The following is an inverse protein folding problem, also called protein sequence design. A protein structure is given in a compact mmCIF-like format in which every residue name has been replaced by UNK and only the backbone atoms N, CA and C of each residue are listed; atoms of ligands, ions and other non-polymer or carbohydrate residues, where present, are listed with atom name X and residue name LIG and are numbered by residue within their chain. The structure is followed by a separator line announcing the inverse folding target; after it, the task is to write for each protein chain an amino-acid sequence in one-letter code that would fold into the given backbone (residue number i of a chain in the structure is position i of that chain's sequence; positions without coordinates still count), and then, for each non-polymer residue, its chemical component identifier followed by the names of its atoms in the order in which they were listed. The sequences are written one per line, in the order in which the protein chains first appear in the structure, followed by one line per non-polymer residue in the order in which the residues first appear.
data_IF_042265964258
#
_entry.id   IF_042265964258
#
_cell.length_a   1.000
_cell.length_b   1.000
_cell.length_c   1.000
_cell.angle_alpha   90.00
_cell.angle_beta   90.00
_cell.angle_gamma   90.00
#
_symmetry.space_group_name_H-M   'P 1'
#
loop_
_entity.id
_entity.type
_entity.pdbx_description
1 polymer ?
#
# COMPACT_ATOMS: atom_id res chain seq x y z
N UNK A 1 39.70 -11.74 -21.91
CA UNK A 1 39.80 -11.97 -20.71
C UNK A 1 38.03 -12.04 -20.09
N UNK A 2 37.57 -12.68 -19.02
CA UNK A 2 36.51 -12.83 -18.43
C UNK A 2 36.26 -11.49 -17.34
N UNK A 3 35.18 -10.75 -17.53
CA UNK A 3 34.77 -9.65 -16.18
C UNK A 3 34.97 -10.64 -15.15
N UNK A 4 34.64 -11.68 -15.10
CA UNK A 4 34.70 -12.30 -13.70
C UNK A 4 36.10 -12.33 -13.09
N UNK A 5 37.26 -12.57 -14.05
CA UNK A 5 38.73 -12.90 -13.81
C UNK A 5 38.86 -11.08 -13.69
N UNK A 6 38.50 -10.65 -13.60
CA UNK A 6 38.89 -8.99 -13.70
C UNK A 6 38.75 -8.31 -11.85
N UNK A 7 37.68 -9.34 -11.67
CA UNK A 7 36.95 -8.71 -10.54
C UNK A 7 36.85 -9.76 -9.18
N UNK A 8 37.61 -10.92 -9.29
CA UNK A 8 37.92 -11.84 -8.82
C UNK A 8 36.85 -12.72 -8.25
N UNK A 9 35.38 -12.68 -8.61
CA UNK A 9 34.24 -12.82 -8.34
C UNK A 9 33.61 -14.08 -9.15
N UNK A 10 33.25 -15.26 -8.50
CA UNK A 10 32.71 -16.38 -9.43
C UNK A 10 31.40 -16.11 -10.12
N UNK A 11 31.50 -16.26 -11.57
CA UNK A 11 30.24 -16.24 -12.81
C UNK A 11 29.15 -16.12 -12.15
N UNK A 12 28.70 -16.94 -11.15
CA UNK A 12 27.51 -17.16 -11.15
C UNK A 12 27.20 -16.23 -10.19
N UNK A 13 27.88 -16.12 -9.40
CA UNK A 13 27.19 -14.71 -8.23
C UNK A 13 27.53 -13.92 -9.21
N UNK A 14 28.34 -13.21 -10.11
CA UNK A 14 27.85 -12.22 -10.97
C UNK A 14 26.57 -12.28 -11.31
N UNK A 15 26.33 -13.19 -12.51
CA UNK A 15 25.14 -13.47 -13.07
C UNK A 15 23.78 -12.94 -11.62
N UNK A 16 23.70 -13.44 -10.51
CA UNK A 16 22.88 -13.26 -9.50
C UNK A 16 22.73 -11.70 -9.52
N UNK A 17 24.02 -11.05 -9.49
CA UNK A 17 23.92 -9.68 -9.20
C UNK A 17 22.91 -8.85 -10.52
N UNK A 18 23.47 -9.31 -11.92
CA UNK A 18 22.70 -8.64 -13.08
C UNK A 18 21.33 -9.16 -12.84
N UNK A 19 20.84 -10.32 -12.70
CA UNK A 19 19.39 -10.72 -12.18
C UNK A 19 18.41 -9.69 -11.59
N UNK A 20 19.48 -9.55 -10.65
CA UNK A 20 18.85 -8.89 -9.63
C UNK A 20 19.11 -7.36 -9.71
N UNK A 21 19.81 -6.76 -10.56
CA UNK A 21 19.78 -4.87 -11.00
C UNK A 21 19.01 -4.97 -12.32
N UNK A 22 18.37 -6.53 -12.73
CA UNK A 22 17.60 -6.31 -14.27
C UNK A 22 15.95 -6.53 -13.55
N UNK A 23 16.09 -6.81 -12.20
CA UNK A 23 14.48 -6.56 -11.74
C UNK A 23 14.27 -5.77 -11.04
N UNK A 24 15.43 -4.82 -10.54
CA UNK A 24 15.22 -3.36 -9.55
C UNK A 24 14.97 -1.91 -10.73
N UNK A 25 15.91 -2.26 -11.86
CA UNK A 25 15.23 -1.54 -13.41
C UNK A 25 14.62 -1.83 -14.04
N UNK A 26 13.47 -2.66 -13.37
CA UNK A 26 11.95 -3.21 -14.17
C UNK A 26 12.70 -3.34 -15.34
N UNK A 27 13.82 -3.85 -15.85
CA UNK A 27 13.80 -4.89 -17.24
C UNK A 27 13.50 -6.50 -17.37
N UNK A 28 13.43 -6.82 -16.19
CA UNK A 28 13.05 -8.17 -15.79
C UNK A 28 11.80 -8.74 -14.89
N UNK A 29 10.73 -9.19 -15.10
CA UNK A 29 9.62 -9.43 -14.24
C UNK A 29 10.10 -9.76 -12.69
N UNK A 30 9.90 -9.38 -11.81
CA UNK A 30 10.47 -9.28 -10.10
C UNK A 30 9.63 -8.48 -9.51
N UNK A 31 9.39 -8.41 -8.54
CA UNK A 31 8.73 -7.41 -7.11
C UNK A 31 10.34 -7.31 -6.96
N UNK A 32 10.46 -5.41 -7.05
CA UNK A 32 11.30 -5.19 -6.32
C UNK A 32 11.10 -4.49 -5.00
N UNK A 33 12.45 -4.97 -4.10
CA UNK A 33 12.66 -5.14 -2.56
C UNK A 33 11.81 -3.78 -1.84
N UNK A 34 12.17 -3.05 -2.95
CA UNK A 34 11.15 -1.38 -2.32
C UNK A 34 9.52 -1.73 -2.88
N UNK A 35 9.21 -2.25 -3.36
CA UNK A 35 7.69 -2.48 -3.47
C UNK A 35 6.98 -3.28 -2.96
N UNK A 36 7.38 -4.43 -2.26
CA UNK A 36 7.23 -4.62 -0.75
C UNK A 36 7.11 -3.81 0.29
N UNK A 37 7.97 -2.92 0.97
CA UNK A 37 8.01 -2.22 1.54
C UNK A 37 6.86 -1.21 1.54
N UNK A 38 6.64 -0.51 0.23
CA UNK A 38 5.51 -0.09 -0.23
C UNK A 38 4.49 -0.41 0.11
N UNK A 39 4.31 -1.68 -0.57
CA UNK A 39 2.92 -2.38 -0.13
C UNK A 39 2.10 -2.28 1.01
N UNK A 40 3.28 -2.93 1.90
CA UNK A 40 2.98 -2.95 3.21
C UNK A 40 2.24 -1.64 4.32
N UNK A 41 3.24 -0.78 3.66
CA UNK A 41 3.02 0.89 4.05
C UNK A 41 1.43 1.43 3.53
N UNK A 42 1.41 1.03 2.95
CA UNK A 42 -0.42 1.04 1.98
C UNK A 42 -1.19 0.37 1.96
N UNK A 43 -1.21 -0.80 2.72
CA UNK A 43 -1.90 -1.92 3.28
C UNK A 43 -2.39 -1.17 4.91
N UNK A 44 -0.97 -0.89 5.46
CA UNK A 44 -1.35 -0.05 6.77
C UNK A 44 -2.34 1.03 6.67
N UNK A 45 -1.92 2.11 5.65
CA UNK A 45 -2.96 3.57 5.33
C UNK A 45 -3.98 2.76 4.96
N UNK A 46 -4.55 2.11 4.23
CA UNK A 46 -5.68 1.71 3.53
C UNK A 46 -6.59 1.13 5.30
N UNK A 47 -5.91 0.44 5.79
CA UNK A 47 -7.04 -0.20 7.15
C UNK A 47 -7.23 1.20 7.98
N UNK A 48 -6.53 1.85 8.15
CA UNK A 48 -6.65 3.02 9.31
C UNK A 48 -7.61 3.95 8.37
N UNK A 49 -7.52 4.37 6.91
CA UNK A 49 -8.46 5.34 6.14
C UNK A 49 -10.07 3.99 6.59
N UNK A 50 -10.27 2.80 6.14
CA UNK A 50 -11.22 2.19 6.01
C UNK A 50 -11.89 2.38 7.66
N UNK A 51 -11.22 2.66 8.77
CA UNK A 51 -11.40 2.23 9.75
C UNK A 51 -12.34 4.00 10.37
N UNK A 52 -11.64 4.97 9.66
CA UNK A 52 -11.91 6.42 9.72
C UNK A 52 -13.24 6.75 8.82
N UNK A 53 -13.24 6.09 7.83
CA UNK A 53 -14.49 6.33 6.95
C UNK A 53 -15.58 5.66 7.50
N UNK A 54 -15.34 4.48 8.33
CA UNK A 54 -16.63 3.83 9.25
C UNK A 54 -16.85 4.94 10.12
N UNK A 55 -16.21 5.05 10.72
CA UNK A 55 -16.64 6.13 11.83
C UNK A 55 -17.41 7.59 11.78
N UNK A 56 -16.79 8.11 10.20
CA UNK A 56 -17.53 9.06 9.21
C UNK A 56 -18.94 8.75 9.51
N UNK A 57 -19.07 7.66 8.45
CA UNK A 57 -20.31 6.71 8.26
C UNK A 57 -20.89 6.75 9.83
N UNK A 58 -20.70 6.52 10.55
CA UNK A 58 -21.65 6.18 11.64
C UNK A 58 -21.92 7.32 12.32
N UNK A 59 -21.17 8.76 12.75
CA UNK A 59 -21.69 9.86 12.73
C UNK A 59 -22.40 10.71 12.14
N UNK A 60 -22.54 10.46 10.67
CA UNK A 60 -23.24 10.53 9.66
C UNK A 60 -24.62 10.54 9.48
N UNK A 61 -24.94 8.90 9.80
CA UNK A 61 -26.20 8.53 10.04
C UNK A 61 -26.92 9.29 11.58
N UNK A 62 -25.95 9.09 12.61
CA UNK A 62 -26.48 9.62 13.86
C UNK A 62 -26.65 11.09 13.44
N UNK A 63 -26.15 12.23 13.17
CA UNK A 63 -26.50 12.96 12.74
C UNK A 63 -27.67 13.05 12.16
N UNK A 64 -27.80 12.53 10.80
CA UNK A 64 -29.53 12.53 10.13
C UNK A 64 -30.48 11.83 11.13
N UNK A 65 -30.29 10.92 11.73
CA UNK A 65 -31.28 10.46 12.68
C UNK A 65 -31.79 11.60 13.81
N UNK A 66 -31.07 12.30 14.47
CA UNK A 66 -30.89 13.63 14.77
C UNK A 66 -32.13 14.50 14.27
N UNK A 67 -31.33 15.00 13.31
CA UNK A 67 -32.25 15.86 12.35
C UNK A 67 -33.33 15.08 12.24
N UNK A 68 -33.76 13.88 11.55
CA UNK A 68 -35.12 13.83 11.61
C UNK A 68 -35.74 13.66 12.36
N UNK A 69 -35.25 12.79 13.86
CA UNK A 69 -36.05 12.90 14.84
C UNK A 69 -36.75 14.46 15.27
N UNK A 70 -35.70 15.44 14.90
CA UNK A 70 -36.10 17.27 15.88
C UNK A 70 -37.15 17.77 15.22
N UNK A 71 -37.34 17.18 13.60
CA UNK A 71 -38.41 17.31 12.65
C UNK A 71 -39.95 17.01 13.33
N UNK A 72 -39.79 15.69 13.52
CA UNK A 72 -41.01 14.89 13.86
C UNK A 72 -41.53 15.14 15.27
N UNK A 73 -41.01 16.20 16.27
CA UNK A 73 -41.25 17.01 17.69
C UNK A 73 -41.89 17.77 17.44
N UNK A 74 -41.37 18.56 16.55
CA UNK A 74 -42.23 20.03 16.11
C UNK A 74 -43.40 19.48 15.68
N UNK A 75 -43.69 18.59 14.96
CA UNK A 75 -44.89 18.57 14.23
C UNK A 75 -46.11 17.77 15.00
N UNK A 76 -45.74 17.61 16.43
CA UNK A 76 -46.79 17.46 17.36
C UNK A 76 -47.57 18.11 18.26
N UNK A 77 -46.91 19.35 18.20
CA UNK A 77 -47.27 20.66 19.43
C UNK A 77 -48.25 21.20 17.78
#
# INVERSE_FOLDING_TARGET
MSITAKIGSAPQTLNEWVKKAEVDSGKRAGIPPDMAEKMKALERENRELRQANEILRKASAYFAMIEGSSGIASSAA
#
